data_IF_623124772668
#
_entry.id   IF_623124772668
#
_cell.length_a   1.000
_cell.length_b   1.000
_cell.length_c   1.000
_cell.angle_alpha   90.00
_cell.angle_beta   90.00
_cell.angle_gamma   90.00
#
_symmetry.space_group_name_H-M   'P 1'
#
loop_
_entity.id
_entity.type
_entity.pdbx_description
1 polymer ?
#
# COMPACT_ATOMS: atom_id res chain seq x y z
N UNK A 1 -0.71 36.78 -12.11
CA UNK A 1 -0.40 36.10 -10.91
C UNK A 1 -1.71 35.21 -11.24
N UNK A 2 -1.76 33.68 -11.04
CA UNK A 2 -2.59 33.01 -11.13
C UNK A 2 -2.36 31.51 -9.44
N UNK A 3 -3.64 31.88 -9.20
CA UNK A 3 -3.81 31.06 -7.51
C UNK A 3 -3.47 30.24 -8.24
N UNK A 4 -2.54 29.10 -7.33
CA UNK A 4 -1.97 27.67 -7.36
C UNK A 4 -3.60 27.23 -6.04
N UNK A 5 -5.04 27.00 -6.37
CA UNK A 5 -5.79 26.25 -5.93
C UNK A 5 -4.82 24.86 -6.54
N UNK A 6 -4.14 24.84 -5.15
CA UNK A 6 -3.94 23.03 -4.63
C UNK A 6 -5.37 22.70 -4.82
N UNK A 7 -5.82 22.02 -5.93
CA UNK A 7 -6.98 20.62 -6.36
C UNK A 7 -5.77 19.59 -5.63
N UNK A 8 -5.96 20.01 -3.74
CA UNK A 8 -5.47 18.24 -3.04
C UNK A 8 -6.40 17.42 -3.08
N UNK A 9 -7.38 17.03 -4.12
CA UNK A 9 -7.84 15.95 -4.58
C UNK A 9 -7.28 14.73 -4.35
N UNK A 10 -6.76 13.45 -3.78
CA UNK A 10 -5.87 12.89 -4.22
C UNK A 10 -6.74 11.96 -5.44
N UNK A 11 -5.49 12.07 -6.16
CA UNK A 11 -5.64 11.54 -7.71
C UNK A 11 -5.70 9.63 -7.89
N UNK A 12 -7.10 9.16 -7.64
CA UNK A 12 -7.42 7.66 -8.01
C UNK A 12 -5.29 7.24 -8.47
N UNK A 13 -5.53 5.77 -7.91
CA UNK A 13 -4.45 5.53 -8.41
C UNK A 13 -4.95 3.31 -8.71
N UNK A 14 -4.24 3.13 -9.35
CA UNK A 14 -3.84 1.82 -9.56
C UNK A 14 -3.87 0.72 -8.34
N UNK A 15 -4.17 -0.15 -8.46
CA UNK A 15 -3.89 -0.95 -6.86
C UNK A 15 -2.20 -1.32 -6.86
N UNK A 16 -1.86 -1.88 -8.03
CA UNK A 16 0.07 -1.66 -7.70
C UNK A 16 0.38 -0.40 -7.42
N UNK A 17 0.11 0.77 -7.88
CA UNK A 17 0.97 1.73 -7.85
C UNK A 17 0.58 2.14 -5.96
N UNK A 18 -0.59 2.16 -5.19
CA UNK A 18 -0.95 1.90 -3.96
C UNK A 18 0.05 0.79 -3.23
N UNK A 19 0.07 -0.16 -3.78
CA UNK A 19 0.79 -1.21 -3.07
C UNK A 19 2.49 -0.98 -2.85
N UNK A 20 2.82 -1.19 -3.80
CA UNK A 20 4.24 -0.35 -4.25
C UNK A 20 4.45 0.68 -3.05
N UNK A 21 3.67 2.12 -2.93
CA UNK A 21 3.80 2.69 -2.26
C UNK A 21 3.99 2.18 -0.78
N UNK A 22 2.73 1.23 -0.25
CA UNK A 22 2.50 0.87 1.19
C UNK A 22 3.71 0.05 1.52
N UNK A 23 3.89 -0.50 0.93
CA UNK A 23 5.15 -1.50 1.20
C UNK A 23 6.31 -0.63 1.08
N UNK A 24 6.67 0.08 0.20
CA UNK A 24 7.76 1.06 0.41
C UNK A 24 8.04 1.56 1.33
N UNK A 25 6.89 2.14 2.29
CA UNK A 25 6.41 3.33 3.19
C UNK A 25 6.72 1.98 4.68
N UNK A 26 6.21 0.41 4.52
CA UNK A 26 6.79 -0.24 5.55
C UNK A 26 8.42 -0.52 5.44
N UNK A 27 8.59 -0.56 4.22
CA UNK A 27 10.22 -0.70 4.21
C UNK A 27 11.44 0.61 4.33
N UNK A 28 10.64 1.35 4.68
CA UNK A 28 11.00 2.83 5.09
C UNK A 28 11.82 3.59 4.26
N UNK A 29 11.26 3.04 2.79
CA UNK A 29 12.46 3.20 1.21
C UNK A 29 12.22 5.17 1.10
N UNK A 30 10.84 5.46 1.45
CA UNK A 30 10.78 7.20 1.28
C UNK A 30 12.24 7.88 1.79
N UNK A 31 12.28 7.75 2.92
CA UNK A 31 13.21 8.07 3.55
C UNK A 31 14.81 8.06 3.14
N UNK A 32 15.29 7.24 1.71
CA UNK A 32 16.38 7.54 1.32
C UNK A 32 15.51 8.40 -0.05
N UNK A 33 14.27 9.12 -0.41
CA UNK A 33 13.73 9.37 -1.48
C UNK A 33 14.48 10.81 -1.46
N UNK A 34 14.52 11.74 -2.49
CA UNK A 34 15.47 13.30 -2.94
C UNK A 34 14.07 13.72 -2.12
N UNK A 35 12.49 13.56 -2.40
CA UNK A 35 11.26 14.41 -2.41
C UNK A 35 11.39 15.03 -0.85
N UNK A 36 11.68 15.74 -0.39
CA UNK A 36 11.37 16.37 1.17
C UNK A 36 9.93 15.73 2.29
N UNK A 37 8.74 15.89 1.11
CA UNK A 37 8.12 15.54 1.90
C UNK A 37 7.56 14.39 1.66
N UNK A 38 8.45 13.78 1.00
CA UNK A 38 8.09 11.68 1.51
C UNK A 38 9.32 11.77 2.13
N UNK A 39 10.25 12.33 2.67
CA UNK A 39 11.14 11.88 3.90
C UNK A 39 10.42 12.07 4.95
N UNK A 40 9.51 12.99 5.12
CA UNK A 40 9.40 13.99 6.19
C UNK A 40 7.94 13.14 6.92
N UNK A 41 7.20 12.71 5.97
CA UNK A 41 6.30 12.05 6.14
C UNK A 41 5.37 10.01 5.90
N UNK A 42 7.13 9.83 5.29
CA UNK A 42 7.30 8.63 5.29
C UNK A 42 6.18 8.36 4.21
N UNK A 43 5.25 9.10 3.21
CA UNK A 43 3.89 8.48 2.82
C UNK A 43 4.92 8.83 1.11
N UNK A 44 5.52 8.17 0.12
CA UNK A 44 5.74 8.61 -1.13
C UNK A 44 4.20 8.77 -1.69
N UNK A 45 4.33 10.09 -2.50
CA UNK A 45 3.43 10.95 -2.75
C UNK A 45 3.70 11.58 -3.94
N UNK A 46 2.70 11.94 -4.83
CA UNK A 46 2.89 12.44 -6.69
C UNK A 46 3.30 11.62 -7.38
N UNK A 47 2.42 12.02 -8.82
CA UNK A 47 2.30 11.26 -9.45
C UNK A 47 3.18 10.29 -10.09
N UNK A 48 3.04 8.68 -10.70
CA UNK A 48 3.51 7.29 -11.22
C UNK A 48 4.59 8.30 -11.44
N UNK A 49 6.22 7.62 -11.98
CA UNK A 49 7.31 8.10 -12.93
C UNK A 49 7.63 6.93 -13.85
N UNK A 50 7.89 7.30 -15.36
CA UNK A 50 8.63 5.83 -15.62
C UNK A 50 9.81 6.15 -14.75
N UNK A 51 9.92 4.62 -15.10
CA UNK A 51 11.37 3.32 -13.97
C UNK A 51 12.81 4.18 -14.73
N UNK A 52 13.78 4.54 -14.18
CA UNK A 52 14.84 4.73 -14.63
C UNK A 52 15.76 3.62 -15.33
N UNK A 53 15.34 2.29 -14.87
CA UNK A 53 15.75 0.66 -15.92
C UNK A 53 13.94 -0.09 -15.63
N UNK A 54 13.47 0.49 -16.71
CA UNK A 54 12.18 -0.47 -17.02
C UNK A 54 12.56 -2.03 -16.66
N UNK A 55 11.34 -2.83 -16.46
CA UNK A 55 11.52 -4.37 -16.50
C UNK A 55 10.68 -4.32 -17.39
N UNK A 56 9.84 -3.59 -17.64
CA UNK A 56 8.71 -3.66 -18.62
C UNK A 56 8.38 -2.81 -19.39
N UNK A 57 7.97 -2.70 -20.99
CA UNK A 57 8.04 -1.41 -21.71
C UNK A 57 6.64 -0.90 -21.04
N UNK A 58 6.82 0.63 -20.96
CA UNK A 58 5.45 1.30 -19.68
C UNK A 58 5.88 1.67 -18.59
N UNK A 59 6.53 1.16 -17.76
CA UNK A 59 6.62 0.77 -16.42
C UNK A 59 6.17 1.89 -15.58
N UNK A 60 5.58 1.93 -15.03
CA UNK A 60 5.92 3.51 -13.99
C UNK A 60 5.81 3.29 -12.47
N UNK A 61 6.21 4.07 -11.54
CA UNK A 61 6.57 3.58 -10.23
C UNK A 61 6.68 4.85 -9.55
N UNK A 62 5.98 4.99 -8.21
CA UNK A 62 6.47 5.90 -7.17
C UNK A 62 7.62 6.70 -7.24
N UNK A 63 7.66 8.12 -7.11
CA UNK A 63 9.25 8.48 -7.73
C UNK A 63 9.82 8.01 -6.21
N UNK A 64 9.68 7.50 -5.11
CA UNK A 64 10.69 6.78 -4.35
C UNK A 64 11.07 5.50 -4.87
N UNK A 65 10.56 4.87 -5.74
CA UNK A 65 11.19 3.33 -6.36
C UNK A 65 11.57 3.97 -7.73
N UNK A 66 11.75 4.63 -8.07
CA UNK A 66 12.32 4.83 -9.35
C UNK A 66 13.54 3.91 -10.08
N UNK A 67 14.32 4.46 -8.85
CA UNK A 67 16.02 3.72 -8.81
C UNK A 67 16.17 2.72 -8.11
N UNK A 68 14.86 1.68 -7.31
CA UNK A 68 14.98 0.65 -6.92
C UNK A 68 15.70 -0.16 -7.45
N UNK A 69 16.49 -1.40 -7.17
CA UNK A 69 17.01 -2.22 -7.64
C UNK A 69 15.51 -3.05 -8.50
N UNK A 70 15.85 -4.03 -9.51
CA UNK A 70 15.29 -4.62 -10.43
C UNK A 70 14.64 -5.75 -9.81
N UNK A 71 15.41 -5.87 -8.75
CA UNK A 71 14.86 -7.16 -7.72
C UNK A 71 13.88 -6.74 -6.85
N UNK A 72 13.80 -5.71 -6.17
CA UNK A 72 12.93 -5.43 -5.23
C UNK A 72 11.87 -4.97 -5.76
N UNK A 73 11.99 -4.43 -7.10
CA UNK A 73 10.22 -4.02 -7.93
C UNK A 73 9.84 -5.58 -8.53
N UNK A 74 10.63 -6.33 -8.80
CA UNK A 74 10.08 -7.61 -9.50
C UNK A 74 9.61 -8.04 -8.07
N UNK A 75 9.80 -8.06 -6.69
CA UNK A 75 8.78 -8.44 -5.77
C UNK A 75 8.09 -7.76 -5.56
N UNK A 76 7.87 -6.17 -5.63
CA UNK A 76 6.78 -5.45 -5.15
C UNK A 76 5.67 -5.54 -6.52
N UNK A 77 5.71 -6.05 -7.60
CA UNK A 77 5.08 -6.06 -8.95
C UNK A 77 4.52 -7.86 -8.67
N UNK A 78 5.66 -8.67 -8.10
CA UNK A 78 4.51 -10.20 -7.85
C UNK A 78 3.84 -9.99 -7.10
N UNK A 79 3.97 -9.50 -6.03
CA UNK A 79 3.32 -9.16 -4.74
C UNK A 79 1.86 -8.54 -4.62
N UNK A 80 1.98 -7.28 -5.72
CA UNK A 80 1.13 -6.57 -6.49
C UNK A 80 -0.36 -7.44 -7.01
N UNK A 81 0.84 -8.79 -8.02
CA UNK A 81 -0.29 -9.56 -9.00
C UNK A 81 -0.96 -9.98 -7.77
N UNK A 82 -0.19 -10.73 -7.24
CA UNK A 82 -0.92 -11.88 -6.28
C UNK A 82 -2.09 -10.97 -5.35
N UNK A 83 -1.84 -9.78 -5.00
CA UNK A 83 -2.99 -9.20 -4.28
C UNK A 83 -4.33 -8.49 -5.12
N UNK A 84 -3.55 -8.36 -6.32
CA UNK A 84 -4.76 -7.87 -7.00
C UNK A 84 -5.83 -9.36 -7.75
N UNK A 85 -5.36 -10.71 -7.93
CA UNK A 85 -5.94 -11.89 -7.44
C UNK A 85 -7.20 -11.80 -6.50
N UNK A 86 -6.38 -11.47 -5.34
CA UNK A 86 -7.49 -11.11 -4.40
C UNK A 86 -8.68 -10.80 -4.08
N UNK A 87 -8.59 -9.51 -4.96
CA UNK A 87 -9.35 -8.75 -5.24
C UNK A 87 -9.96 -8.68 -6.54
N UNK A 88 -10.07 -9.55 -7.27
CA UNK A 88 -10.47 -9.45 -8.53
C UNK A 88 -11.79 -10.20 -8.84
N UNK A 89 -12.40 -8.87 -9.50
CA UNK A 89 -14.17 -9.97 -9.71
C UNK A 89 -14.51 -11.22 -9.54
N UNK A 90 -15.07 -12.18 -8.88
CA UNK A 90 -15.41 -13.62 -9.07
C UNK A 90 -17.14 -13.29 -8.77
N UNK A 91 -17.60 -14.57 -9.77
CA UNK A 91 -18.89 -14.61 -9.53
C UNK A 91 -18.98 -15.85 -8.61
N UNK A 92 -19.92 -16.06 -7.54
CA UNK A 92 -20.27 -16.27 -5.99
C UNK A 92 -19.25 -16.43 -5.19
N UNK A 93 -19.43 -17.25 -3.94
CA UNK A 93 -18.35 -17.06 -2.77
C UNK A 93 -17.39 -17.96 -2.97
N UNK A 94 -16.37 -16.94 -2.25
CA UNK A 94 -15.20 -16.51 -2.81
C UNK A 94 -14.78 -17.81 -1.40
N UNK A 95 -13.84 -18.86 -1.88
CA UNK A 95 -13.35 -20.24 -1.22
C UNK A 95 -12.02 -20.19 -0.33
N UNK A 96 -12.13 -20.41 1.42
CA UNK A 96 -10.82 -19.98 1.56
C UNK A 96 -9.55 -21.35 1.30
N UNK A 97 -8.61 -21.56 1.33
CA UNK A 97 -7.84 -22.35 1.19
C UNK A 97 -8.08 -23.33 2.60
N UNK A 98 -8.08 -24.55 2.18
CA UNK A 98 -8.26 -25.32 2.97
C UNK A 98 -6.82 -25.85 3.46
N UNK A 99 -5.97 -25.56 3.07
CA UNK A 99 -4.62 -25.51 3.75
C UNK A 99 -4.58 -24.54 4.41
N UNK A 100 -3.67 -24.78 5.57
CA UNK A 100 -3.30 -23.84 6.72
C UNK A 100 -2.78 -22.44 6.54
N UNK A 101 -1.53 -22.91 5.69
CA UNK A 101 -0.32 -22.40 5.21
C UNK A 101 -0.82 -20.95 4.51
N UNK A 102 -1.52 -21.75 3.27
CA UNK A 102 -2.23 -20.84 2.12
C UNK A 102 -3.13 -20.17 2.45
N UNK A 103 -4.35 -20.38 3.79
CA UNK A 103 -4.71 -19.64 4.73
C UNK A 103 -4.47 -18.35 5.52
N UNK A 104 -3.20 -18.78 5.71
CA UNK A 104 -2.60 -18.14 6.54
C UNK A 104 -2.29 -16.84 6.00
N UNK A 105 -1.84 -17.45 4.88
CA UNK A 105 -0.99 -16.13 3.32
C UNK A 105 -2.40 -15.40 3.22
N UNK A 106 -3.39 -16.10 2.82
CA UNK A 106 -4.29 -15.34 2.54
C UNK A 106 -4.98 -14.41 3.44
N UNK A 107 -4.79 -14.50 4.97
CA UNK A 107 -5.53 -13.72 6.38
C UNK A 107 -4.05 -12.21 6.18
N UNK A 108 -2.78 -12.69 5.71
CA UNK A 108 -1.98 -11.40 5.97
C UNK A 108 -2.42 -10.83 4.62
N UNK A 109 -2.22 -11.25 3.65
CA UNK A 109 -2.84 -10.54 2.09
C UNK A 109 -3.92 -9.55 2.63
N UNK A 110 -5.10 -10.25 2.98
CA UNK A 110 -5.96 -9.46 3.18
C UNK A 110 -5.99 -8.57 4.19
N UNK A 111 -5.30 -8.37 5.25
CA UNK A 111 -4.67 -7.47 6.16
C UNK A 111 -4.37 -6.52 5.43
N UNK A 112 -3.42 -6.28 4.64
CA UNK A 112 -2.38 -5.51 3.45
C UNK A 112 -3.55 -4.82 2.56
N UNK A 113 -4.42 -5.69 2.11
CA UNK A 113 -5.05 -5.22 1.36
C UNK A 113 -6.44 -4.06 2.29
N UNK A 114 -6.81 -4.40 3.32
CA UNK A 114 -7.43 -3.47 4.10
C UNK A 114 -6.75 -2.05 4.35
N UNK A 115 -5.36 -2.14 4.99
CA UNK A 115 -4.69 -1.22 4.63
C UNK A 115 -4.82 -0.24 3.64
N UNK A 116 -4.65 -1.19 2.70
CA UNK A 116 -4.37 -0.06 1.14
C UNK A 116 -5.62 0.57 1.02
N UNK A 117 -6.92 -0.12 0.53
CA UNK A 117 -8.44 0.42 0.29
C UNK A 117 -9.01 1.54 1.16
N UNK A 118 -7.66 1.55 2.11
CA UNK A 118 -8.30 3.43 2.92
C UNK A 118 -8.43 4.41 1.65
N UNK A 119 -6.67 3.96 0.61
CA UNK A 119 -6.74 5.33 -0.19
C UNK A 119 -7.41 5.13 -1.29
N UNK A 120 -7.62 6.39 -2.09
CA UNK A 120 -8.38 6.34 -3.52
C UNK A 120 -7.70 5.74 -4.26
N UNK A 121 -8.88 4.84 -5.04
CA UNK A 121 -8.42 3.83 -6.24
C UNK A 121 -9.08 3.71 -7.16
N UNK A 122 -8.97 3.18 -8.46
CA UNK A 122 -9.79 3.41 -9.79
C UNK A 122 -11.01 2.46 -9.56
N UNK A 123 -10.40 1.61 -8.57
CA UNK A 123 -11.81 0.03 -8.56
C UNK A 123 -12.34 0.11 -7.31
N UNK A 124 -12.55 1.06 -6.20
CA UNK A 124 -12.68 1.39 -4.75
C UNK A 124 -14.14 0.22 -4.76
N UNK A 125 -15.06 0.55 -5.19
CA UNK A 125 -16.25 -0.21 -4.67
C UNK A 125 -16.35 -1.68 -4.98
N UNK A 126 -15.51 -2.04 -6.01
CA UNK A 126 -15.27 -3.65 -6.83
C UNK A 126 -14.09 -4.07 -5.61
N UNK A 127 -13.38 -3.41 -5.22
CA UNK A 127 -12.06 -3.63 -4.11
C UNK A 127 -12.96 -4.18 -2.30
N UNK A 128 -13.59 -3.29 -2.82
CA UNK A 128 -14.62 -3.16 -1.20
C UNK A 128 -15.82 -4.43 -1.40
N UNK A 129 -16.38 -4.66 -1.94
CA UNK A 129 -17.49 -6.04 -2.10
C UNK A 129 -16.49 -7.42 -2.35
N UNK A 130 -15.42 -7.20 -3.25
CA UNK A 130 -14.50 -8.54 -2.55
C UNK A 130 -14.37 -8.61 -1.71
N UNK A 131 -13.27 -7.73 -0.87
CA UNK A 131 -12.89 -7.47 0.51
C UNK A 131 -14.20 -8.22 1.72
N UNK A 132 -15.40 -7.84 1.02
CA UNK A 132 -16.71 -8.18 2.09
C UNK A 132 -16.90 -9.49 1.76
N UNK A 133 -16.67 -10.17 0.59
CA UNK A 133 -17.08 -11.20 0.20
C UNK A 133 -16.29 -12.39 0.89
N UNK A 134 -14.61 -12.17 1.17
CA UNK A 134 -14.03 -12.76 1.94
C UNK A 134 -14.34 -12.96 3.32
N UNK A 135 -15.11 -11.68 3.98
CA UNK A 135 -14.99 -11.66 5.02
C UNK A 135 -16.11 -12.02 5.58
N UNK A 136 -16.94 -12.59 4.47
CA UNK A 136 -18.48 -13.68 4.58
C UNK A 136 -18.14 -14.82 4.42
N UNK A 137 -17.59 -14.99 3.99
CA UNK A 137 -16.74 -16.93 4.24
C UNK A 137 -16.13 -17.36 5.04
N UNK A 138 -15.30 -16.31 5.70
CA UNK A 138 -14.12 -16.64 6.73
C UNK A 138 -14.25 -17.91 7.54
N UNK A 139 -13.59 -18.87 7.53
CA UNK A 139 -13.90 -19.67 8.78
C UNK A 139 -13.30 -18.91 10.06
N UNK A 140 -12.76 -18.38 9.90
CA UNK A 140 -12.03 -17.66 11.35
C UNK A 140 -11.62 -16.33 11.06
N UNK A 141 -12.88 -15.71 11.73
CA UNK A 141 -13.00 -14.23 11.56
C UNK A 141 -12.15 -13.51 12.72
N UNK A 142 -11.66 -13.55 13.91
CA UNK A 142 -11.19 -13.37 14.55
C UNK A 142 -9.10 -13.87 14.66
N UNK A 143 -9.08 -14.48 13.83
CA UNK A 143 -8.08 -14.92 13.12
C UNK A 143 -7.13 -13.56 12.07
N UNK A 144 -8.47 -13.51 11.16
CA UNK A 144 -7.96 -12.47 10.02
C UNK A 144 -7.92 -11.26 11.03
N UNK A 145 -9.13 -10.74 12.22
CA UNK A 145 -8.74 -9.71 12.56
C UNK A 145 -7.11 -9.25 13.42
N UNK A 146 -6.55 -9.89 13.59
CA UNK A 146 -5.51 -10.09 14.19
C UNK A 146 -4.38 -9.55 13.36
N UNK A 147 -4.36 -10.33 11.55
CA UNK A 147 -4.20 -9.60 10.72
C UNK A 147 -4.18 -8.48 10.31
N UNK A 148 -5.26 -7.97 9.75
CA UNK A 148 -5.52 -6.83 10.37
C UNK A 148 -5.07 -5.68 11.23
N UNK A 149 -4.76 -5.85 12.27
CA UNK A 149 -4.51 -4.95 13.35
C UNK A 149 -2.85 -4.67 13.10
N UNK A 150 -1.98 -5.68 12.59
CA UNK A 150 -0.53 -5.76 12.49
C UNK A 150 -0.46 -5.09 11.41
N UNK A 151 -1.25 -4.46 10.39
CA UNK A 151 -1.24 -3.52 9.01
C UNK A 151 -1.75 -2.17 9.56
N UNK A 152 -2.28 -2.18 10.75
CA UNK A 152 -2.87 -0.41 10.84
C UNK A 152 -1.83 0.22 11.03
N UNK A 153 -1.96 1.20 10.25
CA UNK A 153 -0.83 2.85 10.14
C UNK A 153 -0.46 2.73 11.92
N UNK A 154 0.63 2.54 12.19
CA UNK A 154 1.73 2.70 13.41
C UNK A 154 1.25 4.28 13.23
N UNK A 155 0.68 5.26 13.91
CA UNK A 155 0.66 6.63 14.15
C UNK A 155 1.82 6.98 14.04
N UNK A 156 2.87 7.99 13.47
CA UNK A 156 4.14 7.95 14.04
C UNK A 156 4.16 8.53 15.07
N UNK A 157 4.49 7.78 15.68
CA UNK A 157 5.40 8.38 17.19
C UNK A 157 5.55 10.03 17.11
N UNK A 158 5.03 10.81 17.82
CA UNK A 158 5.14 12.30 18.40
C UNK A 158 6.15 11.88 18.53
N UNK A 159 7.61 12.75 17.93
CA UNK A 159 8.67 12.72 18.65
C UNK A 159 8.90 13.72 19.86
N UNK A 160 9.18 13.64 21.02
CA UNK A 160 9.42 14.19 21.86
C UNK A 160 9.91 15.84 21.24
N UNK A 161 9.05 16.56 21.92
CA UNK A 161 9.55 17.99 21.15
C UNK A 161 10.91 18.05 22.20
N UNK A 162 11.63 18.31 21.74
CA UNK A 162 13.28 18.79 22.19
C UNK A 162 13.35 19.33 22.98
N UNK A 163 13.14 19.77 24.07
CA UNK A 163 12.88 20.49 25.14
C UNK A 163 14.70 21.62 25.27
N UNK A 164 14.68 22.75 24.66
CA UNK A 164 15.56 23.77 24.70
C UNK A 164 15.80 23.76 26.30
N UNK A 165 16.75 23.49 26.58
CA UNK A 165 17.07 23.69 27.97
C UNK A 165 18.37 24.70 27.55
N UNK A 166 18.30 25.93 27.26
CA UNK A 166 19.38 26.63 27.28
C UNK A 166 19.94 26.66 28.61
N UNK A 167 21.06 26.45 28.67
CA UNK A 167 21.69 26.96 30.34
C UNK A 167 21.93 29.00 30.28
N UNK A 168 21.49 29.25 31.39
CA UNK A 168 22.04 30.25 31.73
C UNK A 168 22.57 30.12 33.68
#
# INVERSE_FOLDING_TARGET
MSDQQTTHHPTPETMHLRLMRDTAAEWRIPQLCRIRQCRRSRICGGPAAPAERPITTGERLPPCLRRAEPTLRRNLLTLADTLSACIAPVDGPRLWPQDETAATELRVHLGLLHRIHGRPGLHQDAERASLAAWSASDPDPDETALYRRIWRHRKPEKRPAGGTSAPA
#
